data_IF_522568213198
#
_entry.id   IF_522568213198
#
_cell.length_a   1.000
_cell.length_b   1.000
_cell.length_c   1.000
_cell.angle_alpha   90.00
_cell.angle_beta   90.00
_cell.angle_gamma   90.00
#
_symmetry.space_group_name_H-M   'P 1'
#
loop_
_entity.id
_entity.type
_entity.pdbx_description
1 polymer ?
#
# COMPACT_ATOMS: atom_id res chain seq x y z
N UNK A 1 14.29 -4.52 -24.94
CA UNK A 1 13.94 -2.96 -24.26
C UNK A 1 12.64 -2.12 -24.63
N UNK A 2 11.72 -3.36 -24.96
CA UNK A 2 10.63 -2.51 -25.60
C UNK A 2 9.28 -2.28 -24.45
N UNK A 3 9.33 -3.47 -23.80
CA UNK A 3 8.16 -4.03 -22.74
C UNK A 3 8.08 -2.69 -21.67
N UNK A 4 9.27 -2.25 -20.78
CA UNK A 4 8.87 -1.10 -19.65
C UNK A 4 8.30 0.37 -20.70
N UNK A 5 8.73 0.72 -21.37
CA UNK A 5 7.86 1.72 -21.69
C UNK A 5 6.68 2.06 -22.24
N UNK A 6 5.90 0.97 -22.89
CA UNK A 6 4.55 0.23 -22.76
C UNK A 6 3.83 0.53 -22.22
N UNK A 7 4.54 -0.17 -20.76
CA UNK A 7 3.35 -0.43 -19.60
C UNK A 7 3.61 0.92 -18.92
N UNK A 8 4.68 2.18 -18.74
CA UNK A 8 4.61 2.83 -18.38
C UNK A 8 3.46 3.55 -19.03
N UNK A 9 3.71 3.63 -19.92
CA UNK A 9 2.45 4.75 -20.99
C UNK A 9 0.95 4.26 -21.19
N UNK A 10 1.16 3.29 -20.72
CA UNK A 10 -0.39 2.45 -20.34
C UNK A 10 -0.87 3.16 -18.94
N UNK A 11 -0.10 2.61 -18.15
CA UNK A 11 -0.44 3.88 -16.78
C UNK A 11 -0.70 5.00 -16.66
N UNK A 12 -0.26 5.85 -17.25
CA UNK A 12 -0.13 7.09 -17.21
C UNK A 12 -1.44 7.28 -18.09
N UNK A 13 -1.51 6.95 -19.19
CA UNK A 13 -3.28 7.26 -19.91
C UNK A 13 -4.43 6.79 -18.96
N UNK A 14 -3.91 5.26 -17.98
CA UNK A 14 -5.07 5.07 -17.50
C UNK A 14 -5.49 6.40 -16.12
N UNK A 15 -4.16 6.24 -15.65
CA UNK A 15 -4.11 7.62 -14.87
C UNK A 15 -4.44 8.81 -14.63
N UNK A 16 -4.73 9.58 -15.86
CA UNK A 16 -5.14 10.55 -16.81
C UNK A 16 -6.74 10.48 -17.11
N UNK A 17 -6.84 9.47 -17.50
CA UNK A 17 -8.52 8.76 -17.81
C UNK A 17 -9.34 8.67 -16.65
N UNK A 18 -8.63 7.88 -15.24
CA UNK A 18 -9.63 7.75 -13.86
C UNK A 18 -9.77 9.64 -14.02
N UNK A 19 -8.58 10.16 -13.43
CA UNK A 19 -8.85 11.57 -12.85
C UNK A 19 -10.19 12.47 -13.69
N UNK A 20 -10.01 11.90 -15.32
CA UNK A 20 -10.76 12.66 -15.80
C UNK A 20 -12.68 12.41 -15.73
N UNK A 21 -12.49 11.17 -15.69
CA UNK A 21 -13.74 10.32 -15.73
C UNK A 21 -14.42 10.84 -14.18
N UNK A 22 -13.76 11.30 -12.41
CA UNK A 22 -14.35 11.22 -11.72
C UNK A 22 -14.67 12.52 -11.40
N UNK A 23 -15.92 12.88 -11.48
CA UNK A 23 -16.42 13.81 -11.18
C UNK A 23 -16.72 14.42 -9.47
N UNK A 24 -16.91 13.57 -8.59
CA UNK A 24 -17.87 13.84 -7.73
C UNK A 24 -17.51 13.54 -6.67
N UNK A 25 -16.15 12.44 -6.34
CA UNK A 25 -15.32 12.33 -5.48
C UNK A 25 -13.79 13.13 -5.73
N UNK A 26 -12.66 13.03 -4.70
CA UNK A 26 -11.73 13.69 -4.93
C UNK A 26 -10.81 12.11 -5.24
N UNK A 27 -9.96 12.32 -6.43
CA UNK A 27 -9.62 11.02 -6.66
C UNK A 27 -8.05 11.83 -6.67
N UNK A 28 -7.05 10.17 -6.18
CA UNK A 28 -5.31 11.02 -6.53
C UNK A 28 -5.09 9.67 -7.01
N UNK A 29 -4.34 9.45 -8.23
CA UNK A 29 -3.62 8.66 -8.50
C UNK A 29 -2.09 8.64 -8.80
N UNK A 30 -1.43 7.79 -7.90
CA UNK A 30 0.01 7.74 -8.33
C UNK A 30 0.54 7.66 -9.78
N UNK A 31 1.61 8.37 -10.07
CA UNK A 31 1.91 8.68 -11.55
C UNK A 31 3.30 8.59 -11.60
N UNK A 32 4.16 7.54 -11.82
CA UNK A 32 5.59 7.53 -11.34
C UNK A 32 6.17 7.68 -10.19
N UNK A 33 7.12 9.11 -10.03
CA UNK A 33 7.31 9.34 -8.64
C UNK A 33 6.45 10.28 -7.97
N UNK A 34 4.86 10.77 -8.73
CA UNK A 34 4.74 11.50 -8.46
C UNK A 34 2.65 11.18 -8.07
N UNK A 35 1.71 12.07 -8.02
CA UNK A 35 0.35 12.15 -7.81
C UNK A 35 -0.29 12.76 -9.12
N UNK A 36 -1.29 12.47 -10.03
CA UNK A 36 -2.25 13.44 -10.13
C UNK A 36 -3.58 13.54 -9.58
N UNK A 37 -4.48 14.38 -9.85
CA UNK A 37 -5.57 14.34 -8.87
C UNK A 37 -6.74 15.38 -9.77
N UNK A 38 -8.06 14.75 -9.81
CA UNK A 38 -8.86 15.70 -10.27
C UNK A 38 -9.31 17.03 -9.39
N UNK A 39 -9.24 17.69 -8.54
CA UNK A 39 -9.16 18.08 -7.58
C UNK A 39 -8.23 19.14 -7.40
N UNK A 40 -7.89 20.40 -7.02
CA UNK A 40 -6.97 21.19 -6.59
C UNK A 40 -6.63 21.46 -4.69
N UNK A 41 -6.05 20.63 -4.51
CA UNK A 41 -5.83 19.91 -3.26
C UNK A 41 -4.26 20.39 -3.07
N UNK A 42 -3.98 20.17 -1.76
CA UNK A 42 -2.37 20.10 -1.49
C UNK A 42 -2.30 18.43 -1.17
N UNK A 43 -1.02 18.05 -2.07
CA UNK A 43 -0.60 17.07 -2.58
C UNK A 43 0.50 16.16 -1.36
N UNK A 44 1.43 16.98 -1.08
CA UNK A 44 2.44 17.04 0.11
C UNK A 44 2.66 15.86 0.84
N UNK A 45 3.44 15.47 0.19
CA UNK A 45 4.05 14.04 0.93
C UNK A 45 3.87 13.12 0.22
N UNK A 46 3.16 13.38 -0.93
CA UNK A 46 2.23 12.01 -1.70
C UNK A 46 3.71 12.25 -3.34
N UNK A 47 4.22 13.45 -3.89
CA UNK A 47 5.08 13.83 -4.35
C UNK A 47 6.60 13.11 -4.10
N UNK A 48 7.76 12.88 -5.26
CA UNK A 48 8.64 12.65 -4.40
C UNK A 48 8.50 11.68 -3.91
N UNK A 49 7.86 10.08 -4.10
CA UNK A 49 8.09 9.25 -3.76
C UNK A 49 8.62 8.08 -4.41
N UNK A 50 10.05 7.87 -3.95
CA UNK A 50 10.99 6.82 -4.45
C UNK A 50 10.30 5.62 -3.82
N UNK A 51 9.56 5.13 -3.67
CA UNK A 51 9.07 3.75 -3.22
C UNK A 51 8.53 2.53 -4.38
N UNK A 52 9.51 1.98 -4.82
CA UNK A 52 8.67 1.03 -6.34
C UNK A 52 7.73 0.33 -5.55
N UNK A 53 8.10 -0.29 -4.43
CA UNK A 53 6.66 -1.09 -4.09
C UNK A 53 5.09 -0.21 -4.03
N UNK A 54 4.58 -0.51 -4.49
CA UNK A 54 2.71 -0.37 -4.72
C UNK A 54 2.14 -0.45 -3.11
N UNK A 55 2.52 -1.56 -2.29
CA UNK A 55 2.04 -1.61 -0.80
C UNK A 55 2.80 -0.82 -0.05
N UNK A 56 3.80 0.16 -0.06
CA UNK A 56 4.37 1.30 1.01
C UNK A 56 3.67 2.48 0.40
N UNK A 57 3.12 2.64 -0.84
CA UNK A 57 2.39 3.58 -1.61
C UNK A 57 1.06 4.16 -0.69
N UNK A 58 0.33 3.11 -0.92
CA UNK A 58 -1.39 2.75 -0.15
C UNK A 58 -1.06 3.53 1.29
N UNK A 59 -0.25 2.72 1.74
CA UNK A 59 0.35 3.87 3.22
C UNK A 59 0.29 4.96 3.09
N UNK A 60 1.18 6.10 2.25
CA UNK A 60 1.14 7.30 2.31
C UNK A 60 -0.09 8.17 1.81
N UNK A 61 -0.80 7.33 0.82
CA UNK A 61 -2.48 7.65 0.65
C UNK A 61 -3.09 7.67 1.94
N UNK A 62 -3.19 6.39 2.45
CA UNK A 62 -3.83 6.49 3.73
C UNK A 62 -3.06 7.75 4.74
N UNK A 63 -1.58 7.82 4.68
CA UNK A 63 -1.56 8.85 6.10
C UNK A 63 -1.69 10.25 5.20
N UNK A 64 -2.16 10.60 4.02
CA UNK A 64 -2.19 12.16 3.75
C UNK A 64 -4.17 12.06 3.75
N UNK A 65 -4.76 11.14 3.46
CA UNK A 65 -5.98 11.27 3.34
C UNK A 65 -6.37 11.03 5.48
N UNK A 66 -5.78 10.51 6.32
CA UNK A 66 -5.91 10.85 7.84
C UNK A 66 -5.43 12.26 7.99
N UNK A 67 -4.32 12.60 7.12
CA UNK A 67 -4.13 14.07 7.80
C UNK A 67 -5.29 15.28 6.91
N UNK A 68 -6.00 15.34 6.04
CA UNK A 68 -7.09 15.70 5.21
C UNK A 68 -8.00 15.28 6.45
N UNK A 69 -8.41 14.79 7.89
CA UNK A 69 -9.73 14.60 8.46
C UNK A 69 -10.74 13.81 8.34
N UNK A 70 -9.71 13.02 7.56
CA UNK A 70 -10.72 11.46 6.87
C UNK A 70 -10.48 10.64 8.24
N UNK A 71 -11.53 10.09 9.13
CA UNK A 71 -11.17 8.86 10.07
C UNK A 71 -12.11 7.76 9.78
N UNK A 72 -11.95 7.47 8.93
CA UNK A 72 -12.23 5.98 8.13
C UNK A 72 -11.55 5.59 6.82
N UNK A 73 -10.66 4.57 6.87
CA UNK A 73 -9.98 4.37 5.47
C UNK A 73 -10.06 2.55 5.45
N UNK A 74 -10.60 2.68 4.11
CA UNK A 74 -10.67 1.24 3.54
C UNK A 74 -9.69 0.99 2.19
N UNK A 75 -8.87 -0.24 2.73
CA UNK A 75 -8.17 -0.31 1.68
C UNK A 75 -8.21 -2.01 0.90
N UNK A 76 -8.03 -1.72 -0.41
CA UNK A 76 -8.73 -2.80 -1.41
C UNK A 76 -7.07 -3.57 -1.65
N UNK A 77 -6.46 -4.43 -1.22
CA UNK A 77 -5.43 -5.41 -1.77
C UNK A 77 -5.59 -6.95 -1.91
N UNK A 78 -4.91 -6.77 -2.49
CA UNK A 78 -4.57 -8.58 -3.43
C UNK A 78 -3.92 -9.34 -2.80
N UNK A 79 -2.59 -8.82 -2.04
CA UNK A 79 -1.78 -9.14 -0.96
C UNK A 79 -1.77 -9.34 0.30
N UNK A 80 -1.85 -10.21 1.25
CA UNK A 80 -1.57 -10.53 2.54
C UNK A 80 -0.39 -9.94 2.87
N UNK A 81 0.97 -9.14 2.23
CA UNK A 81 1.84 -8.50 3.21
C UNK A 81 0.79 -6.78 3.82
N UNK A 82 0.10 -6.45 2.62
CA UNK A 82 -0.78 -5.34 2.97
C UNK A 82 -1.47 -4.93 4.49
N UNK A 83 -2.00 -6.59 5.09
CA UNK A 83 -2.13 -6.89 6.25
C UNK A 83 -1.35 -6.74 7.31
N UNK A 84 -0.43 -6.69 7.00
CA UNK A 84 0.29 -6.37 8.30
C UNK A 84 1.30 -5.51 8.27
N UNK A 85 1.36 -5.19 7.41
CA UNK A 85 1.72 -2.80 7.01
C UNK A 85 0.54 -2.36 7.77
N UNK A 86 -0.65 -2.99 7.32
CA UNK A 86 -2.00 -1.89 8.07
C UNK A 86 -1.96 -2.44 9.44
N UNK A 87 -1.55 -3.29 10.25
CA UNK A 87 -1.63 -3.51 11.42
C UNK A 87 -0.69 -3.08 12.14
N UNK A 88 0.71 -2.66 11.49
CA UNK A 88 1.79 -1.94 11.79
C UNK A 88 1.66 -0.51 11.68
N UNK A 89 1.38 0.34 11.07
CA UNK A 89 0.80 1.30 10.19
C UNK A 89 -0.11 2.20 11.07
N UNK A 90 -1.13 1.98 11.51
CA UNK A 90 -2.75 1.85 12.21
C UNK A 90 -2.05 2.66 13.63
N UNK A 91 -1.56 2.57 14.36
CA UNK A 91 -0.80 3.57 15.63
C UNK A 91 -0.59 5.24 15.10
N UNK A 92 -0.10 4.93 14.00
CA UNK A 92 0.74 6.14 13.48
C UNK A 92 -0.70 7.12 12.81
N UNK A 93 -1.50 6.17 12.21
CA UNK A 93 -2.88 6.88 11.70
C UNK A 93 -3.71 7.26 12.68
N UNK A 94 -3.97 6.35 13.70
CA UNK A 94 -4.44 6.86 14.57
C UNK A 94 -4.22 8.30 15.63
N UNK A 95 -3.30 8.61 15.82
CA UNK A 95 -2.38 9.79 16.07
C UNK A 95 -3.09 10.78 14.99
N UNK A 96 -3.83 10.63 13.98
CA UNK A 96 -3.97 11.77 12.95
C UNK A 96 -5.77 11.54 12.81
N UNK A 97 -5.79 10.74 14.09
CA UNK A 97 -7.71 10.80 14.11
C UNK A 97 -8.21 10.01 13.65
N UNK A 98 -7.68 8.61 12.91
CA UNK A 98 -7.88 7.85 12.15
C UNK A 98 -8.60 6.39 13.50
N UNK A 99 -9.84 6.43 13.28
CA UNK A 99 -10.81 5.53 13.93
C UNK A 99 -11.14 4.48 13.59
N UNK A 100 -11.31 4.06 12.77
CA UNK A 100 -11.27 2.39 11.56
C UNK A 100 -10.53 2.77 10.31
N UNK A 101 -9.61 1.80 10.62
CA UNK A 101 -9.43 0.72 8.91
C UNK A 101 -10.08 -0.51 8.79
N UNK A 102 -9.84 -0.56 7.25
CA UNK A 102 -10.39 -1.77 6.82
C UNK A 102 -9.40 -2.27 6.02
N UNK A 103 -9.36 -3.73 5.71
CA UNK A 103 -8.50 -3.95 4.39
C UNK A 103 -9.22 -5.16 4.20
N UNK A 104 -9.76 -4.78 2.60
CA UNK A 104 -10.75 -5.68 1.65
C UNK A 104 -9.85 -6.44 1.14
N UNK A 105 -9.71 -7.76 1.00
CA UNK A 105 -9.19 -8.40 0.60
C UNK A 105 -10.05 -9.57 -0.23
N UNK A 106 -9.47 -10.21 -1.55
CA UNK A 106 -9.85 -11.19 -2.25
C UNK A 106 -11.16 -10.29 -3.46
N UNK A 107 -11.82 -11.32 -4.46
CA UNK A 107 -12.49 -10.39 -5.43
C UNK A 107 -14.00 -11.31 -5.95
N UNK A 108 -15.06 -10.55 -5.60
CA UNK A 108 -16.22 -10.44 -6.07
C UNK A 108 -16.70 -11.40 -5.06
N UNK A 109 -17.50 -12.97 -4.63
CA UNK A 109 -18.25 -13.30 -3.53
C UNK A 109 -17.02 -13.66 -2.80
N UNK A 110 -15.61 -13.66 -3.12
CA UNK A 110 -14.79 -14.53 -1.93
C UNK A 110 -13.79 -13.01 -1.46
N UNK A 111 -14.79 -11.65 -1.55
CA UNK A 111 -13.79 -10.50 -0.68
C UNK A 111 -14.29 -10.40 0.77
N UNK A 112 -13.37 -10.49 1.26
CA UNK A 112 -13.24 -10.74 3.08
C UNK A 112 -12.42 -8.86 3.23
N UNK A 113 -13.47 -8.36 4.43
CA UNK A 113 -13.33 -7.30 5.41
C UNK A 113 -12.75 -7.36 6.73
N UNK A 114 -11.39 -7.21 6.59
CA UNK A 114 -10.67 -7.24 8.14
C UNK A 114 -10.73 -5.93 8.75
N UNK A 115 -10.73 -6.20 9.99
CA UNK A 115 -11.31 -4.87 10.70
C UNK A 115 -9.79 -4.65 11.42
N UNK A 116 -8.69 -4.00 10.65
CA UNK A 116 -7.74 -3.61 11.51
C UNK A 116 -7.31 -3.16 12.64
N UNK A 117 -8.63 -1.95 12.99
CA UNK A 117 -8.63 -1.13 13.95
C UNK A 117 -9.07 -2.39 15.12
N UNK A 118 -9.41 -3.12 15.33
CA UNK A 118 -9.83 -4.05 16.06
C UNK A 118 -8.80 -5.11 16.34
N UNK A 119 -8.00 -5.48 15.31
CA UNK A 119 -6.82 -6.48 15.21
C UNK A 119 -5.60 -5.97 15.78
N UNK A 120 -4.99 -4.73 15.59
CA UNK A 120 -3.89 -4.06 15.73
C UNK A 120 -3.73 -4.10 17.73
N UNK A 121 -4.62 -3.58 18.00
CA UNK A 121 -4.94 -3.26 19.55
C UNK A 121 -5.05 -4.48 20.44
N UNK A 122 -5.81 -5.51 19.81
CA UNK A 122 -5.23 -7.23 20.48
C UNK A 122 -3.83 -7.64 20.23
N UNK A 123 -3.44 -7.40 19.45
CA UNK A 123 -2.12 -7.78 19.31
C UNK A 123 -1.19 -6.98 20.19
N UNK A 124 -1.54 -5.56 20.53
CA UNK A 124 -0.86 -4.46 20.85
C UNK A 124 0.52 -3.91 20.77
N UNK A 125 0.66 -2.67 21.24
CA UNK A 125 1.95 -2.00 19.85
C UNK A 125 3.36 -2.53 19.96
N UNK A 126 3.91 -2.97 20.70
CA UNK A 126 5.63 -3.58 21.06
C UNK A 126 5.02 -4.49 19.80
N UNK A 127 3.68 -5.44 19.94
CA UNK A 127 4.22 -6.73 18.67
C UNK A 127 3.80 -6.43 17.35
N UNK A 128 2.77 -5.38 17.29
CA UNK A 128 2.71 -4.49 16.26
C UNK A 128 3.70 -4.06 15.55
N UNK A 129 4.36 -3.57 15.76
CA UNK A 129 5.64 -3.14 15.39
C UNK A 129 6.56 -4.31 15.07
N UNK A 130 6.84 -4.78 16.29
CA UNK A 130 7.67 -6.39 15.27
C UNK A 130 6.91 -7.13 14.48
N UNK A 131 5.72 -6.91 14.25
CA UNK A 131 5.44 -7.67 12.94
C UNK A 131 6.20 -7.48 11.51
N UNK A 132 6.04 -5.91 11.71
CA UNK A 132 6.77 -5.64 10.50
C UNK A 132 8.46 -5.94 9.90
N UNK A 133 9.19 -5.95 11.10
CA UNK A 133 10.39 -6.41 11.50
C UNK A 133 10.31 -7.96 10.67
N UNK A 134 9.37 -8.92 11.49
CA UNK A 134 9.71 -10.59 11.22
C UNK A 134 9.13 -10.74 9.46
N UNK A 135 8.47 -9.41 9.17
CA UNK A 135 7.88 -9.84 7.59
C UNK A 135 9.01 -9.92 6.88
N UNK A 136 9.91 -8.98 7.29
CA UNK A 136 10.84 -8.48 6.42
C UNK A 136 12.35 -9.63 6.59
N UNK A 137 12.52 -9.63 8.19
CA UNK A 137 13.56 -10.83 8.20
C UNK A 137 12.96 -12.32 7.48
N UNK A 138 11.65 -12.61 7.47
CA UNK A 138 11.07 -14.06 7.04
C UNK A 138 11.74 -13.93 5.37
N UNK A 139 11.48 -12.09 4.70
CA UNK A 139 11.57 -12.41 3.41
C UNK A 139 13.07 -11.83 2.99
N UNK A 140 13.54 -11.89 3.61
CA UNK A 140 15.55 -11.90 3.75
C UNK A 140 15.90 -13.24 4.21
N UNK A 141 15.35 -14.06 4.98
CA UNK A 141 16.14 -15.29 4.65
C UNK A 141 15.17 -16.28 3.70
N UNK A 142 14.22 -15.92 3.57
CA UNK A 142 13.57 -16.58 2.15
C UNK A 142 14.58 -16.06 0.54
N UNK A 143 14.81 -15.19 0.40
CA UNK A 143 15.23 -14.72 -0.42
C UNK A 143 16.91 -15.29 -0.45
N UNK A 144 17.44 -15.22 0.83
CA UNK A 144 18.90 -16.04 1.12
C UNK A 144 18.62 -17.24 0.45
N UNK A 145 17.95 -18.44 1.06
CA UNK A 145 18.03 -19.72 0.72
C UNK A 145 17.17 -19.99 -0.34
N UNK A 146 16.52 -19.47 -1.49
CA UNK A 146 16.55 -19.57 -2.83
C UNK A 146 17.80 -19.30 -3.39
N UNK A 147 18.48 -18.24 -3.63
CA UNK A 147 20.10 -17.51 -3.61
C UNK A 147 21.11 -18.40 -3.25
N UNK A 148 20.99 -19.54 -2.35
CA UNK A 148 21.48 -20.58 -2.47
C UNK A 148 21.30 -21.83 -2.76
N UNK A 149 20.16 -22.30 -3.10
CA UNK A 149 19.82 -23.21 -3.41
C UNK A 149 19.82 -23.14 -5.38
N UNK A 150 19.88 -22.10 -6.03
CA UNK A 150 19.87 -21.40 -7.12
C UNK A 150 21.29 -22.21 -7.55
N UNK A 151 22.70 -21.98 -6.81
CA UNK A 151 23.71 -22.18 -6.85
C UNK A 151 24.28 -23.63 -6.97
N UNK A 152 23.63 -24.46 -5.98
CA UNK A 152 23.84 -25.99 -6.16
C UNK A 152 23.27 -26.66 -7.55
N UNK A 153 22.11 -25.75 -8.37
CA UNK A 153 21.99 -26.80 -9.68
C UNK A 153 23.23 -25.96 -10.90
N UNK A 154 23.88 -24.89 -10.51
CA UNK A 154 24.85 -24.16 -11.55
C UNK A 154 25.66 -25.28 -11.65
N UNK A 155 26.65 -26.48 -10.79
CA UNK A 155 27.43 -26.72 -11.75
C UNK A 155 27.51 -28.45 -11.78
N UNK A 156 26.26 -28.63 -12.96
CA UNK A 156 26.81 -30.55 -13.21
C UNK A 156 26.71 -29.88 -14.93
#
# INVERSE_FOLDING_TARGET
MSDNSSKTELFTFLADTIVKMCSNNTVIVTQEDGVVCNQSISVEGLTHCNHEEADTRIFLHSKHAAADGNNTIIIKASDTDVLVIAVSVLPILQDLGVEKQWVAFGQGQNLKWTPIHEISPSIGPEKSKGLLFFTLLLAVMYLHSVVKGNRVHGNL
#
